data_IF_786843730335
#
_entry.id   IF_786843730335
#
_cell.length_a   1.000
_cell.length_b   1.000
_cell.length_c   1.000
_cell.angle_alpha   90.00
_cell.angle_beta   90.00
_cell.angle_gamma   90.00
#
_symmetry.space_group_name_H-M   'P 1'
#
loop_
_entity.id
_entity.type
_entity.pdbx_description
1 polymer ?
#
# COMPACT_ATOMS: atom_id res chain seq x y z
N UNK A 1 -16.20 -17.95 10.46
CA UNK A 1 -17.57 -18.47 11.85
C UNK A 1 -17.15 -17.01 12.37
N UNK A 2 -18.79 -16.25 12.72
CA UNK A 2 -18.73 -14.89 12.98
C UNK A 2 -19.26 -14.84 14.09
N UNK A 3 -18.73 -13.76 14.73
CA UNK A 3 -18.98 -13.19 16.40
C UNK A 3 -19.06 -12.02 16.81
N UNK A 4 -19.87 -11.62 17.70
CA UNK A 4 -19.80 -10.32 18.32
C UNK A 4 -18.94 -10.37 19.62
N UNK A 5 -18.27 -9.23 19.75
CA UNK A 5 -16.90 -9.50 20.89
C UNK A 5 -16.78 -7.96 21.25
N UNK A 6 -16.26 -8.13 22.55
CA UNK A 6 -16.41 -7.01 23.36
C UNK A 6 -14.93 -6.65 23.11
N UNK A 7 -14.33 -4.88 23.47
CA UNK A 7 -12.87 -4.44 23.56
C UNK A 7 -12.08 -5.60 24.60
N UNK A 8 -12.60 -6.06 25.67
CA UNK A 8 -11.79 -7.19 26.59
C UNK A 8 -11.42 -8.21 25.88
N UNK A 9 -12.60 -8.21 24.90
CA UNK A 9 -12.48 -10.25 24.43
C UNK A 9 -11.17 -9.63 23.36
N UNK A 10 -11.53 -8.81 22.40
CA UNK A 10 -9.87 -8.40 21.46
C UNK A 10 -8.66 -8.30 22.28
N UNK A 11 -8.61 -7.42 23.62
CA UNK A 11 -7.23 -7.38 23.79
C UNK A 11 -7.25 -8.71 23.84
N UNK A 12 -8.10 -9.04 24.42
CA UNK A 12 -7.75 -10.85 25.47
C UNK A 12 -6.73 -12.00 24.32
N UNK A 13 -7.26 -11.41 22.83
CA UNK A 13 -6.65 -12.14 21.23
C UNK A 13 -5.69 -11.67 21.27
N UNK A 14 -5.62 -9.90 21.41
CA UNK A 14 -4.10 -9.30 21.00
C UNK A 14 -3.00 -10.33 22.11
N UNK A 15 -3.35 -10.19 23.38
CA UNK A 15 -2.07 -10.88 24.36
C UNK A 15 -1.80 -12.22 23.90
N UNK A 16 -2.32 -13.03 23.32
CA UNK A 16 -2.00 -14.25 22.60
C UNK A 16 -1.71 -14.08 21.16
N UNK A 17 -1.98 -13.37 20.28
CA UNK A 17 -1.18 -13.36 19.10
C UNK A 17 -0.03 -12.41 19.47
N UNK A 18 0.45 -11.56 20.40
CA UNK A 18 1.62 -11.12 20.46
C UNK A 18 2.95 -12.00 21.12
N UNK A 19 2.49 -12.85 21.52
CA UNK A 19 3.48 -14.19 21.99
C UNK A 19 4.21 -14.71 20.40
N UNK A 20 3.52 -14.54 19.23
CA UNK A 20 4.37 -15.15 17.94
C UNK A 20 4.04 -13.51 16.46
N UNK A 21 3.59 -12.92 17.10
CA UNK A 21 3.08 -11.95 16.18
C UNK A 21 3.54 -10.62 16.46
N UNK A 22 4.04 -9.50 15.98
CA UNK A 22 3.54 -8.16 15.88
C UNK A 22 2.44 -7.57 15.27
N UNK A 23 1.15 -6.81 15.81
CA UNK A 23 0.11 -6.35 15.49
C UNK A 23 0.29 -4.89 14.82
N UNK A 24 0.00 -4.66 13.36
CA UNK A 24 0.07 -3.48 13.08
C UNK A 24 -1.04 -2.93 12.67
N UNK A 25 -1.48 -2.09 12.85
CA UNK A 25 -2.63 -1.21 12.48
C UNK A 25 -2.54 0.13 12.08
N UNK A 26 -3.33 0.88 11.22
CA UNK A 26 -3.44 2.57 11.85
C UNK A 26 -3.82 3.23 12.70
N UNK A 27 -2.77 4.06 13.09
CA UNK A 27 -2.82 4.54 14.53
C UNK A 27 -2.65 5.55 14.27
N UNK A 28 -2.93 6.70 15.12
CA UNK A 28 -2.62 7.59 15.37
C UNK A 28 -1.06 8.06 16.24
N UNK A 29 -0.57 8.87 14.93
CA UNK A 29 1.43 9.98 15.22
C UNK A 29 0.89 11.27 15.78
N UNK A 30 0.11 11.21 16.79
CA UNK A 30 0.62 12.97 17.35
C UNK A 30 1.56 13.53 17.00
N UNK A 31 1.28 14.73 16.31
CA UNK A 31 2.42 15.87 16.24
C UNK A 31 3.14 15.09 14.80
N UNK A 32 2.86 14.12 14.06
CA UNK A 32 3.62 13.42 13.26
C UNK A 32 2.73 13.82 11.57
N UNK A 33 2.14 14.71 11.74
CA UNK A 33 1.49 15.37 10.69
C UNK A 33 2.20 15.89 9.69
N UNK A 34 1.60 16.95 8.60
CA UNK A 34 2.29 17.78 7.21
C UNK A 34 2.68 19.07 8.30
N UNK A 35 1.87 19.22 9.43
CA UNK A 35 2.69 20.73 9.88
C UNK A 35 2.71 20.24 11.34
N UNK A 36 3.78 21.29 12.09
CA UNK A 36 4.03 20.90 13.48
C UNK A 36 2.90 20.58 14.73
N UNK A 37 1.77 20.68 14.23
CA UNK A 37 0.37 20.75 15.16
C UNK A 37 -0.85 20.21 14.98
N UNK A 38 -0.23 19.12 13.54
CA UNK A 38 -1.22 18.20 13.01
C UNK A 38 -0.69 16.41 13.61
N UNK A 39 -1.36 15.79 13.16
CA UNK A 39 -1.16 14.33 13.27
C UNK A 39 -1.29 14.11 12.04
N UNK A 40 -0.83 12.03 11.86
CA UNK A 40 -0.89 11.71 10.91
C UNK A 40 -0.88 10.34 11.49
N UNK A 41 -1.89 9.83 10.27
CA UNK A 41 -2.58 8.24 10.82
C UNK A 41 -1.60 7.25 10.05
N UNK A 42 -1.20 6.62 10.00
CA UNK A 42 -0.15 5.65 9.57
C UNK A 42 -0.11 4.29 10.49
N UNK A 43 0.41 3.35 9.93
CA UNK A 43 0.99 1.88 10.03
C UNK A 43 1.75 1.96 11.34
N UNK A 44 1.40 1.30 12.02
CA UNK A 44 2.38 1.63 13.64
C UNK A 44 2.32 -0.21 14.11
N UNK A 45 3.16 -0.52 15.14
CA UNK A 45 2.84 -1.46 15.94
C UNK A 45 1.63 -1.28 17.28
N UNK A 46 0.91 -1.60 17.27
CA UNK A 46 -0.14 -1.77 18.35
C UNK A 46 -0.16 -2.77 19.61
N UNK A 47 -0.60 -2.15 20.61
CA UNK A 47 -0.51 -3.62 22.25
C UNK A 47 -1.83 -3.52 22.17
N UNK A 48 -2.89 -2.54 21.81
CA UNK A 48 -4.21 -2.32 22.51
C UNK A 48 -5.38 -1.95 21.28
N UNK A 49 -6.44 -2.61 21.60
CA UNK A 49 -7.65 -2.60 20.28
C UNK A 49 -7.83 -0.99 20.49
N UNK A 50 -7.40 -0.33 21.33
CA UNK A 50 -8.06 1.62 21.33
C UNK A 50 -7.29 1.97 20.78
N UNK A 51 -5.75 1.53 20.63
CA UNK A 51 -5.11 1.92 19.36
C UNK A 51 -5.13 2.35 17.99
N UNK A 52 -6.28 1.47 17.45
CA UNK A 52 -6.78 1.16 16.12
C UNK A 52 -7.24 2.67 15.72
N UNK A 53 -7.41 3.06 14.22
CA UNK A 53 -8.38 4.12 13.84
C UNK A 53 -9.20 3.34 12.88
N UNK A 54 -10.33 3.21 12.95
CA UNK A 54 -11.02 2.76 12.06
C UNK A 54 -11.86 3.76 11.30
N UNK A 55 -12.32 5.11 11.81
CA UNK A 55 -12.82 6.09 11.03
C UNK A 55 -12.35 7.16 9.81
N UNK A 56 -10.86 6.63 10.24
CA UNK A 56 -10.15 7.56 9.25
C UNK A 56 -9.36 6.80 8.21
N UNK A 57 -8.76 7.27 7.24
CA UNK A 57 -7.67 6.64 6.03
C UNK A 57 -6.89 6.86 6.60
N UNK A 58 -5.29 5.79 6.47
CA UNK A 58 -3.99 5.94 6.96
C UNK A 58 -3.66 7.10 5.86
N UNK A 59 -2.79 7.77 6.07
CA UNK A 59 -1.97 8.41 4.95
C UNK A 59 -0.37 7.76 4.43
N UNK A 60 -0.39 6.87 4.81
CA UNK A 60 0.94 5.91 4.44
C UNK A 60 0.17 4.21 4.31
N UNK A 61 0.71 3.30 3.03
CA UNK A 61 -0.01 2.45 3.19
C UNK A 61 0.38 1.59 4.15
N UNK A 62 0.26 0.15 4.17
CA UNK A 62 0.64 -0.95 5.02
C UNK A 62 1.94 -1.48 4.53
N UNK A 63 2.40 -0.73 3.17
CA UNK A 63 3.83 -1.89 2.50
C UNK A 63 4.74 -1.14 3.28
N UNK A 64 4.68 -0.69 4.47
CA UNK A 64 6.37 -0.02 4.73
C UNK A 64 6.25 -1.07 6.32
N UNK A 65 5.05 -2.31 6.37
CA UNK A 65 5.80 -3.63 7.21
C UNK A 65 6.18 -4.53 6.34
N UNK A 66 5.88 -4.62 5.27
CA UNK A 66 6.48 -5.49 4.28
C UNK A 66 7.87 -5.42 3.32
N UNK A 67 7.94 -3.85 2.89
CA UNK A 67 8.77 -3.03 2.11
C UNK A 67 9.45 -2.17 3.17
N UNK A 68 9.71 -1.91 4.22
CA UNK A 68 10.58 -0.99 5.10
C UNK A 68 11.05 -0.09 4.36
N UNK A 69 10.67 1.64 4.42
CA UNK A 69 11.31 2.44 3.50
C UNK A 69 12.65 2.65 3.37
N UNK A 70 14.09 1.74 4.40
CA UNK A 70 15.13 1.05 4.22
C UNK A 70 15.29 0.50 4.63
N UNK A 71 15.79 -1.02 4.11
CA UNK A 71 16.08 -2.21 4.60
C UNK A 71 17.69 -2.61 4.45
N UNK A 72 18.75 -2.88 4.90
CA UNK A 72 19.77 -3.60 4.89
C UNK A 72 19.57 -4.88 4.48
N UNK A 73 20.09 -5.37 3.42
CA UNK A 73 20.05 -6.91 3.03
C UNK A 73 20.95 -7.66 3.41
N UNK A 74 22.24 -7.15 3.45
CA UNK A 74 23.48 -7.48 3.98
C UNK A 74 24.31 -6.99 3.97
N UNK A 75 25.29 -7.24 5.06
CA UNK A 75 26.31 -6.61 5.45
C UNK A 75 27.49 -7.23 4.68
N UNK A 76 28.83 -6.48 4.61
CA UNK A 76 30.13 -6.63 3.90
C UNK A 76 30.98 -6.06 4.57
N UNK A 77 32.26 -7.13 4.43
CA UNK A 77 33.94 -6.97 4.82
C UNK A 77 34.71 -7.03 3.49
N UNK A 78 35.75 -6.90 3.14
CA UNK A 78 36.51 -7.13 2.12
C UNK A 78 36.61 -8.99 1.68
N UNK A 79 36.20 -9.73 2.89
CA UNK A 79 36.18 -11.16 2.28
C UNK A 79 35.28 -11.90 2.82
N UNK A 80 34.11 -11.50 3.31
CA UNK A 80 32.77 -11.88 3.75
C UNK A 80 31.16 -10.74 3.58
N UNK A 81 30.40 -11.52 3.40
CA UNK A 81 29.04 -11.11 3.03
C UNK A 81 28.24 -12.01 4.54
N UNK A 82 27.45 -11.04 4.96
CA UNK A 82 26.38 -11.80 6.16
C UNK A 82 25.21 -11.34 5.52
N UNK A 83 23.68 -11.95 5.65
CA UNK A 83 22.67 -11.20 5.58
C UNK A 83 22.60 -10.66 6.98
N UNK A 84 21.42 -9.60 6.54
CA UNK A 84 20.44 -9.18 7.66
C UNK A 84 19.99 -10.35 8.55
N UNK A 85 19.76 -10.41 9.57
CA UNK A 85 18.59 -11.33 10.44
C UNK A 85 17.12 -10.49 10.31
N UNK A 86 16.08 -11.28 9.60
CA UNK A 86 14.74 -11.76 9.85
C UNK A 86 14.24 -11.36 10.97
N UNK A 87 12.99 -10.10 11.65
CA UNK A 87 12.49 -10.64 12.45
C UNK A 87 11.81 -11.62 13.15
N UNK A 88 12.13 -12.00 14.19
CA UNK A 88 11.70 -13.22 14.39
C UNK A 88 10.78 -13.41 14.80
N UNK A 89 9.29 -12.50 14.98
CA UNK A 89 7.87 -12.31 15.02
C UNK A 89 7.21 -12.82 13.40
N UNK A 90 6.55 -12.89 13.12
CA UNK A 90 5.60 -12.71 11.98
C UNK A 90 4.43 -11.18 12.21
N UNK A 91 3.77 -10.81 11.80
CA UNK A 91 2.82 -10.14 11.56
C UNK A 91 1.33 -10.03 11.57
N UNK A 92 0.42 -9.45 12.38
CA UNK A 92 -1.06 -9.26 12.07
C UNK A 92 -1.35 -7.88 11.61
N UNK A 93 -1.77 -8.20 10.25
CA UNK A 93 -1.68 -6.73 9.59
C UNK A 93 -3.35 -6.18 9.74
N UNK A 94 -3.91 -5.39 10.21
CA UNK A 94 -5.22 -4.81 10.07
C UNK A 94 -5.11 -4.09 8.39
N UNK A 95 -5.53 -4.71 7.49
CA UNK A 95 -6.12 -4.41 6.00
C UNK A 95 -7.54 -3.91 5.76
N UNK A 96 -7.50 -2.77 5.00
CA UNK A 96 -9.15 -2.41 4.05
C UNK A 96 -8.90 -3.60 3.15
N UNK A 97 -10.10 -3.79 2.03
CA UNK A 97 -9.99 -4.00 0.95
C UNK A 97 -9.46 -3.69 0.03
N UNK A 98 -9.51 -2.61 -0.18
CA UNK A 98 -8.60 -2.05 -1.40
C UNK A 98 -6.77 -2.43 -0.87
N UNK A 99 -6.07 -2.17 0.21
CA UNK A 99 -4.77 -2.92 1.13
C UNK A 99 -4.85 -4.73 0.41
N UNK A 100 -5.67 -5.49 0.54
CA UNK A 100 -5.64 -7.01 0.19
C UNK A 100 -5.68 -6.84 -1.16
N UNK A 101 -6.09 -5.90 -1.90
CA UNK A 101 -5.92 -6.21 -3.70
C UNK A 101 -4.30 -5.45 -3.72
N UNK A 102 -3.99 -4.47 -3.12
CA UNK A 102 -2.93 -3.96 -3.54
C UNK A 102 -1.66 -5.18 -2.67
N UNK A 103 -1.53 -5.88 -1.60
CA UNK A 103 -0.59 -6.67 -1.14
C UNK A 103 -0.88 -8.11 -2.35
N UNK A 104 -2.25 -8.13 -3.06
CA UNK A 104 -1.90 -8.80 -4.11
C UNK A 104 -1.05 -8.48 -5.57
N UNK A 105 -1.13 -6.75 -5.47
CA UNK A 105 -0.27 -6.64 -6.69
C UNK A 105 1.09 -6.53 -6.14
N UNK A 106 1.21 -6.28 -5.04
CA UNK A 106 3.17 -6.18 -4.10
C UNK A 106 3.55 -8.07 -4.49
N UNK A 107 2.59 -8.88 -4.43
CA UNK A 107 2.77 -10.16 -4.66
C UNK A 107 3.49 -10.52 -6.01
N UNK A 108 2.70 -10.32 -6.93
CA UNK A 108 2.81 -10.23 -8.20
C UNK A 108 4.12 -9.85 -8.73
N UNK A 109 4.33 -8.45 -8.33
CA UNK A 109 5.76 -7.61 -8.67
C UNK A 109 7.04 -8.34 -7.95
N UNK A 110 6.86 -8.86 -6.67
CA UNK A 110 8.11 -9.66 -5.96
C UNK A 110 8.37 -10.99 -5.64
N UNK A 111 6.91 -11.62 -6.48
CA UNK A 111 7.27 -12.98 -5.83
C UNK A 111 6.80 -13.91 -7.42
N UNK A 112 6.31 -13.07 -8.59
CA UNK A 112 6.14 -13.55 -9.92
C UNK A 112 6.33 -12.93 -10.75
N UNK A 113 6.90 -11.87 -10.73
CA UNK A 113 7.44 -11.28 -12.25
C UNK A 113 8.78 -11.45 -12.47
N UNK A 114 9.88 -12.28 -11.51
CA UNK A 114 11.09 -12.51 -11.37
C UNK A 114 11.41 -13.79 -10.66
N UNK A 115 12.61 -14.30 -10.44
CA UNK A 115 12.72 -14.88 -9.12
C UNK A 115 12.56 -14.40 -7.49
N UNK A 116 11.54 -15.14 -7.13
CA UNK A 116 11.39 -14.21 -6.57
C UNK A 116 11.70 -13.79 -5.31
N UNK A 117 11.44 -12.35 -4.70
CA UNK A 117 12.44 -11.81 -3.49
C UNK A 117 12.46 -12.18 -2.29
N UNK A 118 13.51 -12.43 -1.92
CA UNK A 118 13.94 -13.37 -0.82
C UNK A 118 13.18 -13.15 0.37
N UNK A 119 14.06 -11.30 0.40
CA UNK A 119 13.72 -10.25 1.65
C UNK A 119 12.08 -10.72 2.18
N UNK A 120 11.50 -10.16 0.82
CA UNK A 120 9.83 -9.99 0.76
C UNK A 120 9.14 -11.56 0.87
N UNK A 121 9.65 -12.37 0.42
CA UNK A 121 9.02 -13.89 0.69
C UNK A 121 8.94 -13.95 1.95
N UNK A 122 10.00 -14.28 2.33
CA UNK A 122 10.19 -14.38 3.79
C UNK A 122 9.19 -13.20 5.18
N UNK A 123 9.10 -11.91 4.71
CA UNK A 123 8.06 -11.36 5.34
C UNK A 123 6.64 -11.73 5.18
N UNK A 124 6.37 -12.12 4.15
CA UNK A 124 4.91 -13.05 3.55
C UNK A 124 4.23 -13.58 4.19
N UNK A 125 5.51 -14.31 4.02
CA UNK A 125 4.95 -16.17 4.46
C UNK A 125 4.53 -15.98 5.86
N UNK A 126 5.35 -14.92 6.61
CA UNK A 126 4.90 -15.02 7.98
C UNK A 126 3.39 -13.91 8.73
N UNK A 127 2.63 -13.53 8.13
CA UNK A 127 1.82 -12.82 7.89
C UNK A 127 0.41 -13.18 8.02
N UNK A 128 -0.28 -12.46 9.04
CA UNK A 128 -1.96 -13.09 9.37
C UNK A 128 -2.71 -11.41 8.99
N UNK A 129 -3.77 -11.77 8.36
CA UNK A 129 -4.66 -10.50 7.60
C UNK A 129 -5.18 -10.53 8.73
N UNK A 130 -5.98 -8.97 9.21
CA UNK A 130 -7.35 -8.75 9.38
C UNK A 130 -8.23 -8.04 8.80
N UNK A 131 -8.93 -7.93 8.06
CA UNK A 131 -9.48 -7.39 6.97
C UNK A 131 -10.48 -6.00 8.05
N UNK A 132 -10.38 -4.41 7.81
CA UNK A 132 -10.83 -3.62 8.55
C UNK A 132 -12.08 -3.63 7.88
N UNK A 133 -13.61 -3.50 7.47
CA UNK A 133 -14.83 -2.97 7.24
C UNK A 133 -14.59 -1.53 6.39
N UNK A 134 -15.22 -1.43 5.56
CA UNK A 134 -15.47 0.08 5.18
C UNK A 134 -17.23 0.29 4.91
N UNK A 135 -17.59 0.82 5.86
CA UNK A 135 -18.77 1.10 6.34
C UNK A 135 -19.18 2.98 5.26
N UNK A 136 -18.37 3.61 5.09
CA UNK A 136 -18.12 4.84 4.58
C UNK A 136 -17.55 4.72 3.64
N UNK A 137 -16.76 5.27 2.48
CA UNK A 137 -16.31 5.79 1.16
C UNK A 137 -15.25 7.39 1.87
N UNK A 138 -13.74 7.03 1.86
CA UNK A 138 -13.16 8.12 2.78
C UNK A 138 -13.35 8.98 0.99
N UNK A 139 -12.87 10.60 0.98
CA UNK A 139 -13.27 11.93 0.05
C UNK A 139 -12.66 11.29 -1.09
N UNK A 140 -11.19 10.87 -1.17
CA UNK A 140 -10.54 10.64 -2.59
C UNK A 140 -10.31 8.88 -2.91
N UNK A 141 -11.65 8.04 -2.17
CA UNK A 141 -11.39 6.84 -2.80
C UNK A 141 -12.17 6.53 -3.79
N UNK A 142 -12.08 5.37 -4.99
CA UNK A 142 -12.49 4.87 -6.17
C UNK A 142 -12.30 3.81 -6.06
N UNK A 143 -12.65 3.02 -5.38
CA UNK A 143 -12.04 1.73 -5.04
C UNK A 143 -13.08 0.72 -5.30
N UNK A 144 -14.56 1.46 -5.95
CA UNK A 144 -15.92 0.76 -6.58
C UNK A 144 -15.55 0.61 -8.16
N UNK A 145 -14.79 1.80 -8.18
CA UNK A 145 -14.84 2.00 -9.69
C UNK A 145 -13.51 1.23 -10.07
N UNK A 146 -12.62 0.35 -9.00
CA UNK A 146 -11.24 -0.46 -9.69
C UNK A 146 -12.09 -1.90 -8.93
N UNK A 147 -13.31 -2.03 -9.10
CA UNK A 147 -13.30 -3.53 -8.20
C UNK A 147 -12.65 -3.92 -7.44
N UNK A 148 -12.14 -3.40 -6.26
CA UNK A 148 -11.52 -3.43 -5.46
C UNK A 148 -11.81 -3.17 -3.48
N UNK A 149 -13.38 -2.83 -3.85
CA UNK A 149 -13.97 -2.25 -2.63
C UNK A 149 -14.14 -3.98 -1.86
N UNK A 150 -14.36 -5.21 -2.15
CA UNK A 150 -15.05 -6.19 -1.68
C UNK A 150 -13.97 -7.33 -1.77
N UNK A 151 -13.21 -7.86 -0.24
CA UNK A 151 -12.49 -8.98 -0.31
C UNK A 151 -13.20 -10.15 0.64
N UNK A 152 -12.95 -11.54 -0.26
CA UNK A 152 -12.84 -12.60 0.63
C UNK A 152 -11.48 -12.81 1.63
N UNK A 153 -10.59 -12.45 0.66
CA UNK A 153 -8.66 -13.07 1.61
C UNK A 153 -8.43 -12.56 2.62
N UNK A 154 -9.27 -13.01 3.59
CA UNK A 154 -8.32 -12.71 5.50
C UNK A 154 -8.31 -13.70 6.15
N UNK A 155 -7.57 -13.81 6.96
CA UNK A 155 -7.94 -14.51 7.78
C UNK A 155 -8.86 -14.11 8.80
N UNK A 156 -9.46 -13.23 9.59
CA UNK A 156 -10.48 -12.73 10.33
C UNK A 156 -10.99 -11.22 9.72
N UNK A 157 -11.88 -10.56 9.50
CA UNK A 157 -12.64 -9.55 9.56
C UNK A 157 -13.19 -8.35 10.93
N UNK A 158 -12.90 -7.48 10.86
CA UNK A 158 -13.50 -6.70 11.83
C UNK A 158 -13.93 -5.39 11.86
N UNK A 159 -15.46 -5.29 12.49
CA UNK A 159 -15.67 -4.15 12.17
C UNK A 159 -16.76 -3.28 13.34
N UNK A 160 -16.36 -2.27 13.74
CA UNK A 160 -16.23 -1.65 15.11
C UNK A 160 -18.28 -1.35 14.64
N UNK A 161 -18.25 -1.44 16.08
CA UNK A 161 -20.11 -1.18 16.54
C UNK A 161 -19.95 0.31 16.94
N UNK A 162 -21.20 0.93 16.59
CA UNK A 162 -21.47 2.33 17.75
C UNK A 162 -21.08 2.05 19.12
N UNK A 163 -21.19 0.86 20.11
CA UNK A 163 -21.29 1.09 20.88
C UNK A 163 -20.03 0.81 21.48
N UNK A 164 -18.59 0.67 20.83
CA UNK A 164 -17.64 -0.04 20.89
C UNK A 164 -17.42 -1.30 21.48
N UNK A 165 -18.69 -2.30 20.65
CA UNK A 165 -18.16 -3.51 20.40
C UNK A 165 -17.59 -3.86 18.92
N UNK A 166 -17.35 -5.05 18.61
CA UNK A 166 -16.39 -5.45 17.12
C UNK A 166 -17.55 -6.63 16.47
N UNK A 167 -17.80 -6.89 15.10
CA UNK A 167 -18.58 -8.03 14.81
C UNK A 167 -17.35 -8.59 13.87
N UNK A 168 -17.54 -9.40 13.59
CA UNK A 168 -16.16 -10.78 13.32
C UNK A 168 -16.08 -11.75 12.80
N UNK A 169 -15.75 -11.61 11.30
CA UNK A 169 -15.81 -12.97 10.84
C UNK A 169 -14.41 -13.70 10.55
N UNK A 170 -14.39 -15.13 11.54
CA UNK A 170 -12.84 -15.57 11.31
C UNK A 170 -13.04 -16.61 10.42
N UNK A 171 -11.92 -17.00 9.45
CA UNK A 171 -11.76 -18.23 8.86
C UNK A 171 -10.56 -18.98 9.51
N UNK A 172 -9.22 -18.26 10.53
CA UNK A 172 -8.31 -18.95 11.32
C UNK A 172 -8.54 -20.04 11.98
N UNK A 173 -8.70 -21.39 11.56
CA UNK A 173 -9.03 -22.15 12.56
C UNK A 173 -8.62 -22.34 14.10
N UNK A 174 -7.76 -21.91 13.98
CA UNK A 174 -7.17 -21.52 15.52
C UNK A 174 -7.47 -20.33 16.24
N UNK A 175 -7.83 -19.23 15.77
CA UNK A 175 -8.46 -18.01 16.33
C UNK A 175 -9.83 -18.59 16.41
N UNK A 176 -10.72 -18.75 15.56
CA UNK A 176 -11.89 -19.61 15.90
C UNK A 176 -12.08 -20.41 17.56
N UNK A 177 -11.31 -20.96 17.27
CA UNK A 177 -10.56 -22.01 18.30
C UNK A 177 -10.67 -20.78 20.34
N UNK A 178 -9.91 -19.84 19.60
CA UNK A 178 -9.86 -18.98 20.91
C UNK A 178 -10.53 -17.83 20.99
N UNK A 179 -11.45 -17.63 20.04
CA UNK A 179 -13.04 -17.14 20.20
C UNK A 179 -13.87 -17.41 21.16
N UNK A 180 -14.14 -18.78 20.59
CA UNK A 180 -15.19 -19.87 21.36
C UNK A 180 -14.54 -20.36 22.75
N UNK A 181 -13.82 -20.16 23.69
CA UNK A 181 -12.90 -20.42 25.05
C UNK A 181 -13.02 -18.94 25.33
N UNK A 182 -13.02 -18.35 24.58
CA UNK A 182 -13.16 -16.94 25.24
C UNK A 182 -14.86 -16.55 25.35
N UNK A 183 -15.39 -17.48 25.31
CA UNK A 183 -17.44 -17.37 25.48
C UNK A 183 -17.57 -16.03 24.97
N UNK A 184 -17.07 -16.02 23.29
CA UNK A 184 -17.59 -14.81 22.46
C UNK A 184 -19.17 -15.33 21.94
N UNK A 185 -19.93 -14.66 21.53
CA UNK A 185 -20.95 -14.66 21.24
C UNK A 185 -21.37 -14.74 19.90
N UNK A 186 -21.81 -16.25 19.44
CA UNK A 186 -21.82 -16.36 17.95
C UNK A 186 -22.71 -16.03 16.66
N UNK A 187 -22.39 -15.38 15.77
CA UNK A 187 -23.84 -14.45 15.12
C UNK A 187 -22.90 -14.56 13.42
N UNK A 188 -23.88 -14.72 12.42
CA UNK A 188 -23.73 -14.19 11.27
C UNK A 188 -23.09 -13.15 11.10
N UNK A 189 -21.76 -12.82 10.46
CA UNK A 189 -21.20 -11.37 10.41
C UNK A 189 -20.91 -11.51 8.29
N UNK A 190 -21.26 -10.39 8.01
CA UNK A 190 -21.02 -9.93 6.50
C UNK A 190 -20.44 -8.71 6.54
N UNK A 191 -18.19 -8.78 6.29
CA UNK A 191 -17.81 -7.49 6.56
C UNK A 191 -18.47 -6.35 5.50
N UNK A 192 -18.37 -5.09 6.31
CA UNK A 192 -18.86 -4.22 6.20
C UNK A 192 -18.08 -3.49 4.90
N UNK A 193 -18.72 -3.80 3.69
CA UNK A 193 -17.73 -2.49 1.96
C UNK A 193 -18.36 -1.47 2.10
N UNK A 194 -18.11 -0.12 1.27
CA UNK A 194 -18.95 0.40 0.52
C UNK A 194 -19.14 -0.56 -0.67
N UNK A 195 -20.54 0.40 -1.43
CA UNK A 195 -21.29 -0.25 -2.42
C UNK A 195 -21.20 1.21 -3.76
N UNK A 196 -20.87 2.61 -3.12
CA UNK A 196 -20.60 3.52 -4.04
C UNK A 196 -19.20 4.38 -3.76
N UNK A 197 -18.42 4.92 -4.04
CA UNK A 197 -17.57 6.20 -3.82
C UNK A 197 -17.97 7.82 -4.13
N UNK A 198 -17.86 8.61 -3.70
CA UNK A 198 -17.93 10.34 -4.30
C UNK A 198 -16.98 10.53 -5.75
N UNK A 199 -15.62 9.71 -5.55
CA UNK A 199 -15.14 9.64 -6.69
C UNK A 199 -15.27 8.45 -7.58
N UNK A 200 -15.68 8.80 -8.94
CA UNK A 200 -15.93 7.79 -9.97
C UNK A 200 -14.86 7.64 -11.33
N UNK A 201 -14.01 6.60 -11.16
CA UNK A 201 -13.17 6.58 -12.54
C UNK A 201 -13.49 5.42 -13.45
N UNK A 202 -13.33 6.10 -14.91
CA UNK A 202 -13.50 5.08 -15.92
C UNK A 202 -12.37 4.74 -16.88
N UNK A 203 -11.66 3.65 -16.32
CA UNK A 203 -10.48 3.56 -17.89
C UNK A 203 -10.82 3.10 -19.26
N UNK A 204 -11.13 4.24 -19.83
CA UNK A 204 -11.10 3.47 -21.52
C UNK A 204 -10.66 2.05 -21.66
N UNK A 205 -11.76 1.03 -22.37
CA UNK A 205 -11.88 -0.54 -22.67
C UNK A 205 -10.29 -0.45 -23.27
N UNK A 206 -10.11 0.52 -24.61
CA UNK A 206 -9.54 0.48 -25.98
C UNK A 206 -8.50 1.15 -25.52
N UNK A 207 -7.56 1.53 -24.46
CA UNK A 207 -6.77 2.38 -23.65
C UNK A 207 -5.35 1.57 -24.47
N UNK A 208 -4.82 2.32 -25.19
CA UNK A 208 -3.59 1.80 -25.81
C UNK A 208 -2.17 3.15 -25.60
N UNK A 209 -1.01 2.40 -26.39
CA UNK A 209 0.29 3.20 -25.29
C UNK A 209 0.04 4.50 -26.82
N UNK A 210 -0.15 4.27 -27.89
CA UNK A 210 -0.66 5.82 -28.48
C UNK A 210 -1.05 6.99 -27.20
N UNK A 211 -2.27 6.92 -26.63
CA UNK A 211 -2.50 7.97 -25.74
C UNK A 211 -1.08 8.92 -25.25
N UNK A 212 0.05 7.97 -25.31
CA UNK A 212 1.22 8.34 -24.34
C UNK A 212 1.99 9.81 -25.26
N UNK A 213 1.47 9.93 -27.14
CA UNK A 213 1.51 11.18 -27.30
C UNK A 213 0.96 12.36 -27.39
N UNK A 214 -0.32 11.97 -26.67
CA UNK A 214 -1.55 13.15 -26.15
C UNK A 214 -0.53 14.43 -25.58
N UNK A 215 -1.25 15.19 -25.82
CA UNK A 215 -0.78 16.81 -25.06
C UNK A 215 -1.22 16.64 -23.43
N UNK A 216 -2.03 16.27 -23.38
CA UNK A 216 -2.84 16.08 -21.56
C UNK A 216 -1.54 16.01 -20.65
N UNK A 217 -0.10 15.57 -21.13
CA UNK A 217 0.47 15.06 -20.45
C UNK A 217 1.41 16.57 -20.01
N UNK A 218 1.22 17.32 -20.56
CA UNK A 218 1.92 18.80 -20.82
C UNK A 218 1.81 19.51 -19.62
N UNK A 219 0.21 19.65 -19.16
CA UNK A 219 0.08 20.09 -18.06
C UNK A 219 0.57 19.93 -17.00
N UNK A 220 1.33 18.53 -16.54
CA UNK A 220 1.85 18.29 -15.88
C UNK A 220 3.40 18.46 -15.38
N UNK A 221 4.06 19.38 -16.55
CA UNK A 221 5.45 20.06 -16.79
C UNK A 221 5.68 21.08 -15.70
N UNK A 222 4.23 22.18 -15.65
CA UNK A 222 4.37 23.29 -14.55
C UNK A 222 3.60 22.59 -12.94
N UNK A 223 2.54 21.78 -13.04
CA UNK A 223 2.03 21.17 -11.99
C UNK A 223 2.65 20.70 -11.20
N UNK A 224 3.29 19.43 -11.57
CA UNK A 224 4.01 18.51 -10.86
C UNK A 224 5.59 19.24 -9.87
N UNK A 225 5.75 19.47 -8.72
CA UNK A 225 6.61 19.62 -8.09
C UNK A 225 7.86 18.45 -7.84
N UNK A 226 7.90 17.32 -8.16
CA UNK A 226 8.72 16.44 -8.39
C UNK A 226 8.92 15.33 -7.10
N UNK A 227 7.98 16.50 -5.93
CA UNK A 227 8.06 15.11 -4.52
C UNK A 227 7.94 13.94 -4.41
N UNK A 228 7.83 13.56 -4.83
CA UNK A 228 7.69 11.58 -5.10
C UNK A 228 6.39 10.88 -4.30
N UNK A 229 5.82 11.86 -3.32
CA UNK A 229 5.15 11.71 -2.38
C UNK A 229 3.87 10.49 -2.91
N UNK A 230 3.11 10.92 -3.80
CA UNK A 230 2.26 10.27 -4.51
C UNK A 230 2.82 8.58 -4.72
N UNK A 231 3.95 8.36 -4.91
CA UNK A 231 4.66 6.99 -4.79
C UNK A 231 4.81 6.51 -3.48
N UNK A 232 5.39 7.18 -2.70
CA UNK A 232 5.85 6.49 -1.23
C UNK A 232 4.52 6.17 -0.77
N UNK A 233 3.34 6.60 -0.20
CA UNK A 233 2.20 6.70 -0.02
C UNK A 233 1.21 5.39 -0.74
N UNK A 234 1.22 5.29 -1.83
CA UNK A 234 1.16 4.02 -2.68
C UNK A 234 0.82 2.93 -2.41
N UNK A 235 0.33 2.17 -2.38
CA UNK A 235 0.37 0.23 -1.71
C UNK A 235 0.78 -0.45 -2.78
N UNK A 236 0.94 0.16 -4.25
CA UNK A 236 0.97 -1.12 -5.30
C UNK A 236 2.62 -0.18 -5.85
N UNK A 237 3.25 0.70 -5.26
CA UNK A 237 4.30 1.30 -6.22
C UNK A 237 5.76 0.51 -5.03
N UNK A 238 6.32 -0.21 -6.23
CA UNK A 238 7.28 -1.02 -5.46
C UNK A 238 8.87 -0.08 -6.06
N UNK A 239 9.13 0.94 -6.29
CA UNK A 239 10.28 1.65 -7.17
C UNK A 239 11.18 1.58 -5.89
N UNK A 240 12.70 1.25 -5.93
CA UNK A 240 13.34 1.62 -4.86
C UNK A 240 14.71 1.79 -5.53
N UNK A 241 16.11 2.25 -4.70
CA UNK A 241 16.73 2.16 -5.46
C UNK A 241 18.22 1.21 -4.47
N UNK A 242 19.28 0.85 -5.11
CA UNK A 242 20.11 0.21 -3.98
C UNK A 242 21.29 1.56 -3.42
N UNK A 243 21.22 1.07 -2.31
CA UNK A 243 23.07 2.14 -1.68
C UNK A 243 23.98 1.15 -0.99
N UNK A 244 25.13 1.96 -0.46
CA UNK A 244 25.96 1.37 0.10
C UNK A 244 26.63 2.22 0.88
N UNK A 245 26.43 1.90 2.29
CA UNK A 245 26.75 2.32 3.74
C UNK A 245 28.10 1.97 3.61
N UNK A 246 29.15 2.84 4.07
CA UNK A 246 30.58 2.44 3.96
C UNK A 246 30.20 2.93 5.66
N UNK A 247 31.02 1.91 6.49
CA UNK A 247 31.44 2.65 7.98
C UNK A 247 32.81 2.51 8.32
N UNK A 248 33.37 2.72 7.27
CA UNK A 248 34.86 3.18 7.07
C UNK A 248 35.39 3.84 5.88
N UNK A 249 36.19 4.83 5.79
CA UNK A 249 37.08 5.81 5.01
C UNK A 249 37.38 5.09 3.30
N UNK A 250 37.86 3.93 4.11
CA UNK A 250 38.32 2.99 2.61
C UNK A 250 37.39 1.79 1.68
N UNK A 251 35.85 2.49 2.57
CA UNK A 251 34.74 2.05 1.70
C UNK A 251 35.18 0.09 1.61
N UNK A 252 35.82 -0.69 2.78
CA UNK A 252 35.79 -2.20 2.69
C UNK A 252 34.92 -2.69 3.60
N UNK A 253 34.04 -2.19 4.16
CA UNK A 253 33.06 -2.39 5.94
C UNK A 253 32.08 -1.50 5.36
N UNK A 254 30.77 -2.16 5.54
CA UNK A 254 29.47 -1.49 5.07
C UNK A 254 28.13 -2.46 5.06
N UNK A 255 27.38 -1.76 4.85
CA UNK A 255 26.23 -2.93 4.60
C UNK A 255 25.51 -2.15 3.03
N UNK A 256 24.44 -2.59 2.44
CA UNK A 256 23.58 -2.50 1.40
C UNK A 256 22.42 -2.52 1.64
N UNK A 257 21.94 -1.41 1.44
CA UNK A 257 20.53 -0.98 1.55
C UNK A 257 19.67 -0.99 0.20
N UNK A 258 18.40 -1.48 0.57
CA UNK A 258 16.93 -1.29 -0.38
C UNK A 258 16.35 -0.09 -0.20
N UNK A 259 16.41 1.07 -0.36
CA UNK A 259 16.03 2.32 0.09
C UNK A 259 14.66 2.69 -1.04
N UNK A 260 13.41 3.22 -0.19
CA UNK A 260 12.14 3.36 -1.43
C UNK A 260 12.38 4.88 -2.42
N UNK A 261 12.12 4.80 -3.47
CA UNK A 261 12.59 5.39 -4.67
C UNK A 261 11.31 6.04 -5.12
N UNK A 262 10.90 6.65 -5.87
CA UNK A 262 9.96 7.33 -6.39
C UNK A 262 10.12 7.63 -8.42
N UNK A 263 9.75 7.13 -9.08
CA UNK A 263 9.84 7.20 -10.82
C UNK A 263 9.08 9.22 -10.70
N UNK A 264 8.66 9.34 -10.00
CA UNK A 264 8.16 11.04 -9.83
C UNK A 264 9.29 12.16 -9.29
N UNK A 265 10.39 11.08 -9.15
CA UNK A 265 11.65 12.09 -8.65
C UNK A 265 12.54 12.34 -9.65
N UNK A 266 13.22 13.41 -9.85
CA UNK A 266 14.43 13.62 -10.88
C UNK A 266 15.61 12.71 -10.63
N UNK A 267 15.88 12.38 -11.33
CA UNK A 267 17.13 11.32 -11.30
C UNK A 267 17.08 10.13 -10.80
N UNK A 268 15.44 9.52 -10.99
CA UNK A 268 15.58 8.31 -10.18
C UNK A 268 15.24 7.51 -11.95
N UNK A 269 15.63 7.94 -13.13
CA UNK A 269 15.53 7.24 -14.68
C UNK A 269 16.99 7.85 -15.21
N UNK A 270 18.19 8.18 -14.27
CA UNK A 270 19.10 8.83 -15.29
C UNK A 270 19.89 7.36 -15.05
N UNK A 271 21.17 7.32 -16.25
CA UNK A 271 21.87 6.24 -16.85
C UNK A 271 23.10 6.79 -16.85
N UNK A 272 24.03 5.95 -16.76
CA UNK A 272 25.42 6.08 -17.10
C UNK A 272 25.76 6.98 -18.00
N UNK A 273 26.81 7.70 -18.63
CA UNK A 273 26.82 8.50 -19.36
C UNK A 273 25.87 10.03 -19.60
N UNK A 274 25.44 10.16 -18.44
CA UNK A 274 24.39 11.52 -18.04
C UNK A 274 22.93 11.47 -18.94
N UNK A 275 22.44 10.32 -19.50
CA UNK A 275 21.66 10.37 -19.95
C UNK A 275 20.18 10.30 -19.10
N UNK A 276 18.60 10.66 -19.09
CA UNK A 276 17.86 10.40 -18.22
C UNK A 276 16.04 9.94 -19.41
N UNK A 277 15.67 8.96 -19.26
CA UNK A 277 14.57 8.73 -20.02
C UNK A 277 13.54 9.35 -19.59
N UNK A 278 13.42 10.27 -18.74
CA UNK A 278 12.15 10.89 -17.95
C UNK A 278 12.33 12.07 -17.77
N UNK A 279 12.87 13.46 -18.53
CA UNK A 279 13.17 14.36 -18.06
C UNK A 279 11.96 15.49 -17.60
N UNK A 280 11.03 15.30 -17.86
CA UNK A 280 10.04 15.95 -17.78
C UNK A 280 9.10 15.77 -16.62
N UNK A 281 8.04 16.41 -15.96
CA UNK A 281 7.47 15.94 -14.81
C UNK A 281 5.92 15.10 -15.62
N UNK A 282 5.65 15.85 -16.89
CA UNK A 282 4.71 15.14 -17.48
C UNK A 282 4.83 13.92 -17.98
N UNK A 283 6.28 13.51 -18.32
CA UNK A 283 6.79 12.17 -19.22
C UNK A 283 6.77 11.28 -17.60
N UNK A 284 7.09 11.84 -16.55
CA UNK A 284 6.85 10.92 -15.60
C UNK A 284 5.50 10.92 -14.89
N UNK A 285 4.64 11.81 -14.75
CA UNK A 285 3.19 11.37 -14.41
C UNK A 285 2.40 10.55 -15.45
N UNK A 286 2.78 10.94 -17.18
CA UNK A 286 2.55 9.33 -17.85
C UNK A 286 2.65 8.16 -18.11
N UNK A 287 4.25 8.29 -17.14
CA UNK A 287 4.47 6.54 -16.97
C UNK A 287 3.98 6.47 -16.15
N UNK A 288 3.76 6.84 -14.82
CA UNK A 288 2.88 6.36 -13.54
C UNK A 288 1.54 6.07 -13.88
N UNK A 289 0.73 7.03 -14.57
CA UNK A 289 -0.05 6.38 -15.29
C UNK A 289 -0.76 5.12 -15.97
N UNK A 290 -0.43 5.57 -17.12
CA UNK A 290 0.01 3.93 -18.04
C UNK A 290 0.83 2.84 -17.29
N UNK A 291 1.51 2.98 -16.30
CA UNK A 291 2.17 1.68 -15.95
C UNK A 291 0.78 1.45 -15.03
N UNK A 292 0.17 1.99 -14.10
CA UNK A 292 -0.95 1.29 -13.41
C UNK A 292 -2.33 1.01 -13.58
N UNK A 293 -2.55 1.43 -15.26
CA UNK A 293 -3.60 1.92 -15.75
C UNK A 293 -3.81 0.59 -17.16
N UNK A 294 -2.78 0.83 -17.84
CA UNK A 294 -2.49 -0.13 -18.95
C UNK A 294 -1.31 -1.09 -19.12
N UNK A 295 0.00 -0.91 -18.95
CA UNK A 295 1.39 -1.87 -18.71
C UNK A 295 1.21 -3.13 -18.17
N UNK A 296 0.58 -2.91 -16.35
CA UNK A 296 0.10 -3.95 -15.72
C UNK A 296 -0.87 -4.45 -15.88
N UNK A 297 -2.01 -4.13 -16.64
CA UNK A 297 -3.07 -4.89 -16.36
C UNK A 297 -2.96 -5.45 -18.14
N UNK A 298 -2.19 -5.09 -19.22
CA UNK A 298 -1.63 -6.48 -20.29
C UNK A 298 -1.01 -7.30 -19.56
N UNK A 299 -0.15 -7.73 -18.59
CA UNK A 299 0.73 -8.71 -18.09
C UNK A 299 -0.34 -9.18 -17.38
N UNK A 300 -1.06 -8.49 -16.31
CA UNK A 300 -1.64 -9.38 -15.32
C UNK A 300 -3.59 -9.40 -15.03
N UNK A 301 -4.03 -8.95 -16.32
CA UNK A 301 -5.67 -9.21 -16.38
C UNK A 301 -6.17 -8.26 -15.73
N UNK A 302 -5.98 -7.02 -14.61
CA UNK A 302 -6.02 -6.34 -14.28
C UNK A 302 -5.49 -5.05 -13.76
N UNK A 303 -5.71 -3.66 -13.52
CA UNK A 303 -5.27 -2.72 -13.32
C UNK A 303 -4.20 -2.82 -12.08
N UNK A 304 -3.01 -2.30 -11.59
CA UNK A 304 -2.38 -1.96 -10.77
C UNK A 304 -2.77 -1.08 -9.38
N UNK A 305 -3.85 -0.01 -10.28
CA UNK A 305 -4.03 1.35 -9.12
C UNK A 305 -5.27 -0.04 -8.62
N UNK A 306 -5.36 0.10 -7.56
CA UNK A 306 -6.70 0.43 -6.44
C UNK A 306 -7.59 0.49 -5.83
N UNK A 307 -7.71 1.81 -6.12
CA UNK A 307 -8.33 3.15 -6.24
C UNK A 307 -8.28 3.34 -4.39
N UNK A 308 -7.55 3.53 -3.96
CA UNK A 308 -7.69 4.05 -2.48
C UNK A 308 -7.34 5.26 -2.15
N UNK A 309 -7.04 6.30 -3.28
CA UNK A 309 -7.13 7.97 -3.06
C UNK A 309 -5.92 8.24 -2.52
N UNK A 310 -5.06 7.60 -2.00
CA UNK A 310 -4.26 8.32 -1.26
C UNK A 310 -2.94 9.27 -1.90
N UNK A 311 -2.73 9.19 -3.40
CA UNK A 311 -2.14 9.87 -3.84
C UNK A 311 -3.03 10.96 -3.87
N UNK A 312 -3.86 11.54 -4.27
CA UNK A 312 -4.53 12.69 -4.21
C UNK A 312 -4.60 13.36 -2.50
N UNK A 313 -5.10 12.67 -1.38
CA UNK A 313 -4.73 13.09 -0.42
C UNK A 313 -3.60 14.09 0.28
N UNK A 314 -2.02 13.18 -0.31
CA UNK A 314 -0.93 13.71 -0.21
C UNK A 314 -0.51 14.81 -0.83
N UNK A 315 -0.99 14.98 -2.49
CA UNK A 315 -0.26 15.55 -3.40
C UNK A 315 -0.48 17.50 -2.80
N UNK A 316 0.65 18.06 -2.84
CA UNK A 316 0.68 19.25 -2.19
C UNK A 316 0.21 20.06 -3.33
N UNK A 317 0.18 19.96 -4.56
CA UNK A 317 -0.16 20.45 -5.90
C UNK A 317 -1.99 20.49 -6.22
N UNK A 318 -2.18 19.42 -5.32
CA UNK A 318 -3.24 18.65 -5.66
C UNK A 318 -3.71 18.25 -7.06
N UNK A 319 -2.94 17.46 -7.13
CA UNK A 319 -2.88 16.75 -8.23
C UNK A 319 -3.78 15.94 -8.41
N UNK A 320 -5.39 15.34 -9.34
CA UNK A 320 -5.81 14.69 -8.74
C UNK A 320 -5.18 13.39 -9.64
N UNK A 321 -5.11 12.17 -9.41
CA UNK A 321 -4.54 11.11 -10.12
C UNK A 321 -5.94 10.34 -10.42
N UNK A 322 -7.22 10.11 -9.95
CA UNK A 322 -8.39 10.12 -10.67
C UNK A 322 -9.09 10.78 -11.54
N UNK A 323 -8.72 11.73 -11.57
CA UNK A 323 -8.89 13.18 -12.33
C UNK A 323 -7.86 12.82 -13.47
N UNK A 324 -6.57 12.33 -13.61
CA UNK A 324 -5.98 12.20 -14.80
C UNK A 324 -6.48 10.85 -15.82
N UNK A 325 -6.65 9.66 -14.72
CA UNK A 325 -7.56 8.44 -15.21
C UNK A 325 -8.98 9.00 -16.64
N UNK A 326 -9.50 9.72 -15.32
CA UNK A 326 -10.49 10.04 -16.37
C UNK A 326 -10.83 10.77 -17.79
N UNK A 327 -9.48 11.91 -17.54
CA UNK A 327 -9.16 12.57 -19.19
C UNK A 327 -8.53 11.55 -20.12
N UNK A 328 -8.41 10.00 -19.70
CA UNK A 328 -7.82 9.25 -20.78
C UNK A 328 -8.66 9.12 -22.35
N UNK A 329 -9.84 9.18 -21.84
CA UNK A 329 -10.96 8.79 -23.08
C UNK A 329 -10.89 9.88 -24.08
N UNK A 330 -10.57 10.98 -23.41
CA UNK A 330 -10.35 12.25 -24.55
C UNK A 330 -9.43 12.32 -24.95
N UNK A 331 -8.21 11.87 -24.63
CA UNK A 331 -7.07 11.43 -24.80
C UNK A 331 -6.21 10.64 -25.73
N UNK A 332 -7.52 9.84 -25.53
CA UNK A 332 -7.22 8.42 -26.93
C UNK A 332 -7.64 9.08 -27.96
N UNK A 333 -9.28 9.91 -27.82
CA UNK A 333 -9.68 10.47 -29.47
C UNK A 333 -8.88 11.69 -29.47
N UNK A 334 -8.12 12.56 -29.37
CA UNK A 334 -7.34 13.06 -29.59
C UNK A 334 -5.97 12.81 -30.22
N UNK A 335 -5.18 11.38 -30.26
CA UNK A 335 -4.62 10.87 -30.88
C UNK A 335 -4.84 9.85 -31.49
N UNK A 336 -6.18 9.44 -32.18
CA UNK A 336 -6.95 8.54 -33.02
C UNK A 336 -7.43 9.27 -33.79
N UNK A 337 -7.83 11.06 -33.89
CA UNK A 337 -7.97 11.85 -34.84
C UNK A 337 -6.75 12.48 -35.47
N UNK A 338 -5.50 11.98 -35.08
CA UNK A 338 -4.31 12.72 -35.33
C UNK A 338 -3.36 11.85 -36.47
#
# INVERSE_FOLDING_TARGET
MGFHITDMQLNALFQTWQTNYHIYAPRNFSGGGRFSDTDCIRYGKIEHADEIVFDKKSDYSFKEVLTPVSQTLFFFTEGQTKEADFPQKGAVIFLRSCDLYALKRLDDMYLHNSPADYYYQHLRDNIKIVLMGCEHSFENCFCVSMGTNVSTKYDMSIDRQPDGTYLVDCKDEAWVKQLVQAGCEQQEVIPAHVTENQVTVQVPENLTAEVAKSTMWEEYNSRCINCGRCNFVCPTCTCFTMQDFFYSENGKVGERRRIWASCMVDGFTDVAGGGSYRKKNGERMRFKVLHKVLDYKQRNGYHMCVGCGRCDDICPEYISFSGCINKLQSAMTEVTEQ
#
